data_IF_118751397567
#
_entry.id   IF_118751397567
#
_cell.length_a   1.000
_cell.length_b   1.000
_cell.length_c   1.000
_cell.angle_alpha   90.00
_cell.angle_beta   90.00
_cell.angle_gamma   90.00
#
_symmetry.space_group_name_H-M   'P 1'
#
loop_
_entity.id
_entity.type
_entity.pdbx_description
1 polymer ?
#
# COMPACT_ATOMS: atom_id res chain seq x y z
N UNK A 1 -7.18 -2.63 12.84
CA UNK A 1 -7.59 -2.68 11.45
C UNK A 1 -7.29 -1.26 10.60
N UNK A 2 -6.49 -1.21 9.53
CA UNK A 2 -5.60 -0.04 9.10
C UNK A 2 -6.40 -0.01 7.79
N UNK A 3 -7.00 1.37 7.44
CA UNK A 3 -7.16 1.81 6.29
C UNK A 3 -6.16 2.39 5.33
N UNK A 4 -5.95 1.51 3.91
CA UNK A 4 -5.07 2.15 3.16
C UNK A 4 -5.62 2.01 1.31
N UNK A 5 -4.76 2.92 0.95
CA UNK A 5 -5.62 2.87 -0.72
C UNK A 5 -5.49 1.67 -1.61
N UNK A 6 -6.79 1.85 -2.00
CA UNK A 6 -7.22 0.27 -2.85
C UNK A 6 -5.70 0.17 -3.46
N UNK A 7 -5.82 1.00 -4.46
CA UNK A 7 -4.81 0.88 -5.94
C UNK A 7 -3.23 0.46 -5.64
N UNK A 8 -2.31 0.67 -4.20
CA UNK A 8 -1.29 -0.01 -4.41
C UNK A 8 -1.64 -1.40 -3.86
N UNK A 9 -2.51 -1.48 -2.78
CA UNK A 9 -2.96 -3.16 -2.45
C UNK A 9 -3.58 -4.36 -4.05
N UNK A 10 -4.03 -3.45 -4.43
CA UNK A 10 -4.33 -4.64 -6.08
C UNK A 10 -3.34 -4.50 -6.56
N UNK A 11 -2.62 -3.51 -7.19
CA UNK A 11 -0.94 -4.08 -7.51
C UNK A 11 -0.38 -5.21 -6.89
N UNK A 12 -0.14 -4.81 -5.78
CA UNK A 12 0.53 -6.21 -4.91
C UNK A 12 0.02 -7.06 -5.13
N UNK A 13 -1.80 -7.28 -4.97
CA UNK A 13 -1.45 -8.96 -5.05
C UNK A 13 -1.82 -9.29 -6.32
N UNK A 14 -1.86 -7.94 -7.89
CA UNK A 14 -1.80 -8.80 -8.97
C UNK A 14 -0.31 -8.71 -9.24
N UNK A 15 0.46 -8.84 -8.77
CA UNK A 15 1.85 -9.74 -8.80
C UNK A 15 2.16 -10.42 -8.10
N UNK A 16 1.37 -11.45 -7.10
CA UNK A 16 0.75 -12.45 -6.69
C UNK A 16 2.12 -12.68 -5.46
N UNK A 17 1.86 -11.34 -4.87
CA UNK A 17 2.48 -11.10 -3.35
C UNK A 17 1.51 -11.52 -2.42
N UNK A 18 1.77 -12.37 -0.99
CA UNK A 18 1.10 -12.19 0.08
C UNK A 18 1.00 -10.98 1.12
N UNK A 19 -0.63 -11.16 1.24
CA UNK A 19 -0.97 -9.40 1.61
C UNK A 19 -2.19 -9.97 3.30
N UNK A 20 -2.59 -8.82 3.24
CA UNK A 20 -3.10 -9.27 4.94
C UNK A 20 -4.61 -8.86 4.18
N UNK A 21 -5.32 -9.86 4.76
CA UNK A 21 -6.83 -10.11 4.62
C UNK A 21 -7.65 -9.00 4.62
N UNK A 22 -8.72 -8.50 3.17
CA UNK A 22 -9.31 -7.87 3.85
C UNK A 22 -10.46 -8.04 4.76
N UNK A 23 -10.93 -7.11 5.77
CA UNK A 23 -11.59 -6.85 6.34
C UNK A 23 -13.09 -5.73 6.35
N UNK A 24 -12.62 -4.84 5.10
CA UNK A 24 -13.95 -4.51 4.52
C UNK A 24 -13.26 -3.54 3.17
N UNK A 25 -14.27 -3.39 2.24
CA UNK A 25 -13.89 -2.42 0.97
C UNK A 25 -14.82 -1.16 0.54
N UNK A 26 -14.33 -0.06 0.15
CA UNK A 26 -15.13 0.67 -0.58
C UNK A 26 -14.59 0.98 -1.88
N UNK A 27 -15.21 1.34 -2.64
CA UNK A 27 -14.32 2.08 -3.87
C UNK A 27 -12.59 2.66 -4.14
N UNK A 28 -12.44 3.24 -3.04
CA UNK A 28 -11.03 3.58 -3.04
C UNK A 28 -10.29 3.29 -2.01
N UNK A 29 -10.93 2.27 -1.36
CA UNK A 29 -10.16 1.80 0.11
C UNK A 29 -10.37 0.79 0.33
N UNK A 30 -9.38 -0.03 0.93
CA UNK A 30 -9.57 -1.26 2.01
C UNK A 30 -9.55 -0.81 3.50
N UNK A 31 -10.39 -1.86 4.24
CA UNK A 31 -9.58 -2.28 5.76
C UNK A 31 -9.05 -3.50 5.86
N UNK A 32 -7.32 -3.24 6.36
CA UNK A 32 -7.19 -4.49 6.17
C UNK A 32 -6.86 -5.30 7.60
N UNK A 33 -6.50 -6.42 8.07
CA UNK A 33 -6.14 -6.85 9.14
C UNK A 33 -4.47 -6.49 9.68
N UNK A 34 -4.50 -6.89 10.66
CA UNK A 34 -3.29 -6.68 11.22
C UNK A 34 -2.55 -7.93 11.30
N UNK A 35 -1.70 -9.05 10.25
CA UNK A 35 -1.34 -10.34 10.10
C UNK A 35 -0.43 -10.61 9.89
N UNK A 36 -0.09 -11.66 9.69
CA UNK A 36 1.78 -11.52 8.90
C UNK A 36 1.90 -11.29 7.98
N UNK A 37 0.93 -10.88 7.19
CA UNK A 37 1.33 -10.48 5.75
C UNK A 37 1.28 -8.95 5.56
N UNK A 38 0.82 -8.41 6.92
CA UNK A 38 1.40 -6.71 6.91
C UNK A 38 2.22 -6.55 6.19
N UNK A 39 3.75 -7.55 6.95
CA UNK A 39 5.33 -6.88 6.96
C UNK A 39 5.28 -6.84 5.36
N UNK A 40 5.14 -8.08 4.84
CA UNK A 40 4.89 -7.85 2.67
C UNK A 40 4.85 -6.95 2.79
N UNK A 41 3.78 -6.67 2.98
CA UNK A 41 2.82 -5.25 1.85
C UNK A 41 3.74 -4.26 2.24
N UNK A 42 4.03 -3.47 3.68
CA UNK A 42 4.55 -2.79 4.21
C UNK A 42 6.13 -2.54 3.38
N UNK A 43 7.22 -3.78 3.11
CA UNK A 43 8.24 -3.60 2.60
C UNK A 43 7.92 -3.44 1.13
N UNK A 44 7.14 -3.64 0.50
CA UNK A 44 6.90 -3.39 -1.09
C UNK A 44 6.45 -2.44 -1.22
N UNK A 45 6.02 -1.45 -0.15
CA UNK A 45 5.42 -0.42 -0.22
C UNK A 45 6.45 0.73 0.20
N UNK A 46 7.21 0.23 0.54
CA UNK A 46 8.74 0.94 1.30
C UNK A 46 9.43 0.86 -0.15
N UNK A 47 9.51 0.19 -0.95
CA UNK A 47 10.06 0.01 -1.88
C UNK A 47 9.70 0.79 -3.21
N UNK A 48 8.16 1.07 -3.24
CA UNK A 48 7.74 1.80 -4.24
C UNK A 48 7.19 3.39 -3.48
N UNK A 49 7.94 3.93 -2.43
CA UNK A 49 7.47 5.11 -1.79
C UNK A 49 8.04 6.73 -2.27
N UNK A 50 9.21 6.70 -3.02
CA UNK A 50 9.99 7.24 -3.57
C UNK A 50 10.01 7.26 -5.28
N UNK A 51 9.03 8.00 -5.85
CA UNK A 51 9.07 8.43 -6.99
C UNK A 51 10.15 8.50 -7.52
N UNK A 52 11.23 9.09 -6.98
CA UNK A 52 12.28 9.64 -7.37
C UNK A 52 13.49 8.37 -8.42
N UNK A 53 13.23 7.66 -7.53
CA UNK A 53 14.00 5.80 -7.69
C UNK A 53 13.59 5.59 -9.28
N UNK A 54 12.30 5.92 -9.68
CA UNK A 54 12.03 5.16 -10.69
C UNK A 54 11.70 5.68 -12.36
N UNK A 55 12.56 7.24 -11.85
CA UNK A 55 12.36 7.76 -13.28
C UNK A 55 11.14 8.37 -14.06
N UNK A 56 9.79 8.24 -12.89
CA UNK A 56 8.64 8.48 -13.15
C UNK A 56 8.07 10.02 -13.46
N UNK A 57 7.08 10.47 -14.14
CA UNK A 57 6.92 11.39 -14.25
C UNK A 57 4.77 11.75 -14.14
N UNK A 58 5.05 13.15 -13.75
CA UNK A 58 3.50 13.42 -13.67
C UNK A 58 2.49 13.04 -14.69
N UNK A 59 1.41 11.98 -13.95
CA UNK A 59 0.64 11.13 -15.29
C UNK A 59 1.10 10.01 -15.50
N UNK A 60 2.82 9.45 -15.30
CA UNK A 60 3.03 8.19 -15.48
C UNK A 60 1.26 7.09 -14.61
N UNK A 61 1.34 5.86 -15.31
CA UNK A 61 1.08 4.76 -14.33
C UNK A 61 1.40 4.17 -13.00
N UNK A 62 2.99 4.32 -13.23
CA UNK A 62 3.55 4.30 -11.90
C UNK A 62 3.85 5.66 -11.30
N UNK A 63 3.41 6.69 -11.49
CA UNK A 63 3.85 7.64 -10.23
C UNK A 63 2.43 7.02 -9.67
N UNK A 64 1.41 7.11 -10.35
CA UNK A 64 0.19 6.82 -9.34
C UNK A 64 0.19 5.82 -8.15
N UNK A 65 1.13 4.38 -8.70
CA UNK A 65 1.54 3.64 -7.76
C UNK A 65 2.23 4.05 -6.87
N UNK A 66 3.27 4.40 -7.17
CA UNK A 66 4.27 5.43 -5.83
C UNK A 66 3.79 6.27 -4.55
N UNK A 67 2.55 6.95 -5.36
CA UNK A 67 1.55 7.77 -4.34
C UNK A 67 1.07 7.15 -3.63
N UNK A 68 0.12 5.79 -4.14
CA UNK A 68 -0.93 4.97 -3.36
C UNK A 68 0.42 4.21 -2.31
N UNK A 69 1.75 4.19 -3.20
CA UNK A 69 2.25 3.43 -1.70
C UNK A 69 3.02 3.64 -0.83
N UNK A 70 3.23 5.66 -1.09
CA UNK A 70 2.98 6.05 0.18
C UNK A 70 2.45 6.26 1.08
N UNK A 71 1.12 6.36 0.66
CA UNK A 71 -0.27 6.51 1.32
C UNK A 71 -0.60 4.78 2.15
N UNK A 72 0.25 4.02 1.69
CA UNK A 72 -0.24 2.75 2.16
C UNK A 72 1.06 2.83 3.60
N UNK A 73 2.31 2.86 3.29
CA UNK A 73 3.18 3.66 4.11
C UNK A 73 3.29 3.98 5.97
N UNK A 74 2.59 5.64 5.37
CA UNK A 74 1.95 6.34 6.31
C UNK A 74 1.14 5.59 6.77
N UNK A 75 -0.01 5.33 6.51
CA UNK A 75 -1.26 4.54 7.17
C UNK A 75 -0.45 3.64 8.32
N UNK A 76 0.36 2.24 8.19
CA UNK A 76 0.50 1.40 8.51
C UNK A 76 1.06 2.08 9.63
N UNK A 77 2.20 2.42 9.34
CA UNK A 77 3.13 3.87 10.39
C UNK A 77 2.39 4.62 11.07
N UNK A 78 1.35 4.90 10.94
CA UNK A 78 0.55 5.53 12.11
C UNK A 78 0.25 4.56 12.95
N UNK A 79 -1.03 3.64 12.58
CA UNK A 79 -1.16 2.78 13.07
C UNK A 79 -0.89 2.04 14.44
N UNK A 80 0.92 1.76 13.96
CA UNK A 80 1.64 1.81 14.79
C UNK A 80 2.03 2.54 15.92
N UNK A 81 2.11 3.47 15.26
CA UNK A 81 2.47 4.78 16.84
C UNK A 81 1.34 5.39 17.49
N UNK A 82 0.09 4.35 16.84
CA UNK A 82 -1.09 4.74 18.18
C UNK A 82 -1.86 3.01 19.03
N UNK A 83 -1.07 2.44 18.80
CA UNK A 83 -1.15 1.28 19.07
C UNK A 83 0.22 1.09 20.62
#
# INVERSE_FOLDING_TARGET
MIRIPKRFYDDHCERDLEAPGIVKETKAHYWVAEDEHLEELLSDAKFYEDPTLFACNFGDPLWAICLSAQATVKAIEKHRAQS
#
